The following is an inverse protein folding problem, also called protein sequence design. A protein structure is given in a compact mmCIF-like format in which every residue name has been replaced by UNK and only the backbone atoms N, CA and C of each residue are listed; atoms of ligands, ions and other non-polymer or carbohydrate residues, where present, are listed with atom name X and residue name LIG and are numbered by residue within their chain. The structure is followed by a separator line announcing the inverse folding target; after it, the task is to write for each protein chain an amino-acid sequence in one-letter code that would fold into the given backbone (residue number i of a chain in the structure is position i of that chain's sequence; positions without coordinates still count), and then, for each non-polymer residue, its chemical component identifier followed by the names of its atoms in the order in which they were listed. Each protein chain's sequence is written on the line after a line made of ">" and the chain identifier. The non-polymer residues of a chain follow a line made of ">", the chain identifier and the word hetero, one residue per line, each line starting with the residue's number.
data_IF_956679890826
#
_entry.id   IF_956679890826
#
_cell.length_a   1.000
_cell.length_b   1.000
_cell.length_c   1.000
_cell.angle_alpha   90.00
_cell.angle_beta   90.00
_cell.angle_gamma   90.00
#
_symmetry.space_group_name_H-M   'P 1'
#
loop_
_entity.id
_entity.type
_entity.pdbx_description
1 polymer ?
#
# COMPACT_ATOMS: atom_id res chain seq x y z
N UNK A 1 -6.60 -10.23 8.84
CA UNK A 1 -7.86 -10.11 8.03
C UNK A 1 -7.93 -8.77 7.96
N UNK A 2 -8.84 -8.63 6.47
CA UNK A 2 -9.04 -6.74 6.23
C UNK A 2 -10.15 -6.53 7.00
N UNK A 3 -9.79 -4.79 7.43
CA UNK A 3 -10.71 -3.86 7.80
C UNK A 3 -12.71 -4.31 7.16
N UNK A 4 -13.57 -4.77 7.59
CA UNK A 4 -14.50 -4.78 6.86
C UNK A 4 -14.98 -3.27 6.42
N UNK A 5 -14.75 -2.54 6.76
CA UNK A 5 -14.93 -1.03 6.40
C UNK A 5 -14.26 -0.28 5.33
N UNK A 6 -12.93 -1.37 5.19
CA UNK A 6 -12.34 -1.01 3.82
C UNK A 6 -12.36 -1.53 2.62
N UNK A 7 -12.47 -0.86 1.20
CA UNK A 7 -12.90 -2.00 0.50
C UNK A 7 -11.70 -2.80 0.38
N UNK A 8 -12.80 -4.33 -0.41
CA UNK A 8 -11.57 -5.16 -1.09
C UNK A 8 -10.56 -4.84 -1.63
N UNK A 9 -9.44 -5.51 -1.80
CA UNK A 9 -8.06 -5.20 -2.78
C UNK A 9 -8.20 -5.74 -4.21
N UNK A 10 -8.09 -4.96 -5.29
CA UNK A 10 -8.24 -5.66 -6.79
C UNK A 10 -6.68 -6.23 -6.93
N UNK A 11 -6.01 -5.92 -6.25
CA UNK A 11 -4.32 -6.21 -6.78
C UNK A 11 -3.65 -6.28 -5.17
N UNK A 12 -3.06 -7.54 -4.97
CA UNK A 12 -1.85 -7.50 -3.87
C UNK A 12 -0.57 -7.59 -4.02
N UNK A 13 0.03 -6.66 -3.50
CA UNK A 13 1.79 -6.56 -3.81
C UNK A 13 2.42 -6.80 -2.45
N UNK A 14 2.98 -8.27 -2.59
CA UNK A 14 3.61 -9.00 -0.91
C UNK A 14 5.66 -8.14 -1.49
N UNK A 15 5.22 -7.08 -0.17
CA UNK A 15 6.71 -6.79 -0.25
C UNK A 15 7.35 -7.29 1.54
N UNK A 16 6.78 -8.23 2.11
CA UNK A 16 6.67 -8.61 3.12
C UNK A 16 8.63 -9.00 2.83
N UNK A 17 9.61 -8.99 3.91
CA UNK A 17 10.76 -9.15 3.95
C UNK A 17 11.63 -7.91 3.78
N UNK A 18 11.24 -7.22 2.73
CA UNK A 18 11.86 -6.02 1.92
C UNK A 18 12.40 -4.83 2.81
N UNK A 19 13.43 -4.15 2.37
CA UNK A 19 14.04 -3.42 3.81
C UNK A 19 13.19 -1.61 2.73
N UNK A 20 13.26 -0.92 3.76
CA UNK A 20 12.68 0.64 2.90
C UNK A 20 14.45 0.59 2.26
N UNK A 21 14.08 1.92 0.85
CA UNK A 21 12.64 2.30 0.21
C UNK A 21 12.28 1.21 -0.79
N UNK A 22 12.31 -0.12 -0.80
CA UNK A 22 11.78 -1.35 -1.64
C UNK A 22 9.94 -1.28 -1.98
N UNK A 23 9.95 -1.19 -0.75
CA UNK A 23 8.25 -1.08 -1.30
C UNK A 23 7.22 -0.38 -1.57
N UNK A 24 8.32 1.00 -1.20
CA UNK A 24 7.59 2.33 -2.19
C UNK A 24 7.61 2.07 -3.48
N UNK A 25 9.16 1.84 -3.71
CA UNK A 25 9.48 1.65 -5.50
C UNK A 25 8.52 0.64 -5.80
N UNK A 26 8.25 -0.34 -4.95
CA UNK A 26 7.55 -1.61 -6.16
C UNK A 26 5.87 -1.39 -6.04
N UNK A 27 5.84 -0.59 -5.05
CA UNK A 27 4.24 0.25 -5.22
C UNK A 27 4.18 1.07 -5.99
N UNK A 28 5.04 1.84 -6.55
CA UNK A 28 5.23 3.08 -7.63
C UNK A 28 4.85 2.45 -8.64
N UNK A 29 5.87 0.62 -8.78
CA UNK A 29 5.64 0.28 -10.41
C UNK A 29 4.22 -0.45 -10.39
N UNK A 30 3.59 -0.73 -9.38
CA UNK A 30 2.35 -1.92 -9.41
C UNK A 30 1.14 -0.80 -9.02
N UNK A 31 1.22 0.38 -8.82
CA UNK A 31 -0.25 0.91 -9.26
C UNK A 31 -0.10 1.55 -10.57
N UNK A 32 0.52 1.50 -11.06
CA UNK A 32 0.85 1.83 -13.16
C UNK A 32 -0.35 0.37 -13.60
N UNK A 33 -0.10 -0.39 -12.72
CA UNK A 33 -1.16 -1.66 -13.22
C UNK A 33 -2.17 -2.02 -12.85
N UNK A 34 -2.62 -1.40 -12.22
CA UNK A 34 -4.26 -1.45 -11.86
C UNK A 34 -4.78 0.39 -12.46
N UNK A 35 -6.08 0.15 -12.74
CA UNK A 35 -7.03 0.87 -13.25
C UNK A 35 -7.38 2.23 -12.39
N UNK A 36 -7.35 3.76 -12.54
CA UNK A 36 -8.03 4.49 -11.72
C UNK A 36 -9.08 4.12 -11.00
N UNK A 37 -9.01 4.55 -9.79
CA UNK A 37 -10.26 3.63 -8.86
C UNK A 37 -9.74 2.51 -8.50
N UNK A 38 -9.35 1.84 -8.94
CA UNK A 38 -8.64 0.21 -8.30
C UNK A 38 -8.16 0.47 -7.10
N UNK A 39 -7.70 -0.80 -6.13
CA UNK A 39 -7.29 -0.75 -4.87
C UNK A 39 -6.33 -1.29 -4.67
N UNK A 40 -4.80 -0.81 -4.36
CA UNK A 40 -3.97 -2.08 -3.88
C UNK A 40 -3.61 -1.76 -3.03
N UNK A 41 -3.88 -3.49 -2.30
CA UNK A 41 -3.07 -4.28 -1.42
C UNK A 41 -1.72 -4.03 -1.11
N UNK A 42 -1.04 -3.06 -0.09
CA UNK A 42 0.51 -3.63 -0.23
C UNK A 42 1.13 -4.02 1.57
N UNK A 43 1.60 -5.18 1.24
CA UNK A 43 2.09 -6.19 2.54
C UNK A 43 3.09 -5.51 2.97
N UNK A 44 3.81 -5.22 3.58
CA UNK A 44 4.96 -4.98 4.59
C UNK A 44 5.61 -5.43 5.78
N UNK A 45 6.66 -5.81 6.24
CA UNK A 45 6.97 -5.79 7.63
C UNK A 45 7.71 -4.68 8.29
N UNK A 46 8.26 -3.94 7.57
CA UNK A 46 9.45 -2.82 8.03
C UNK A 46 8.72 -1.74 8.51
N UNK A 47 8.60 -1.59 9.71
CA UNK A 47 8.28 -0.17 10.18
C UNK A 47 7.96 0.96 9.64
N UNK A 48 9.18 1.24 8.60
CA UNK A 48 9.13 2.24 8.23
C UNK A 48 8.07 3.04 6.71
N UNK A 49 7.49 1.37 6.66
CA UNK A 49 6.28 1.46 5.71
C UNK A 49 5.25 2.70 6.11
N UNK A 50 5.14 2.59 6.63
CA UNK A 50 3.96 3.63 7.55
C UNK A 50 4.18 4.73 7.10
N UNK A 51 4.95 5.44 7.74
CA UNK A 51 5.61 7.19 7.12
C UNK A 51 6.04 7.23 5.83
N UNK A 52 6.60 6.33 5.15
CA UNK A 52 6.86 6.39 3.76
C UNK A 52 5.57 6.20 2.93
N UNK A 53 4.48 5.57 3.38
CA UNK A 53 3.48 5.40 2.47
C UNK A 53 2.39 6.88 2.55
N UNK A 54 2.02 7.30 4.22
CA UNK A 54 1.84 8.60 3.73
C UNK A 54 2.65 9.79 2.87
N UNK A 55 3.90 9.91 2.81
CA UNK A 55 4.24 10.79 2.37
C UNK A 55 4.66 10.48 1.04
N UNK A 56 4.31 8.93 0.59
CA UNK A 56 4.10 8.59 -1.02
C UNK A 56 2.80 8.81 -1.67
N UNK A 57 1.59 8.98 -0.49
CA UNK A 57 0.16 9.13 -1.18
C UNK A 57 0.21 10.58 -1.26
N UNK A 58 0.67 12.10 -0.33
CA UNK A 58 1.06 12.99 -0.27
C UNK A 58 1.63 13.57 -1.69
N UNK A 59 2.79 12.67 -2.14
CA UNK A 59 3.03 13.33 -3.09
C UNK A 59 3.20 13.04 -4.82
N UNK A 60 2.32 11.76 -4.62
CA UNK A 60 1.55 11.24 -5.79
C UNK A 60 0.37 11.88 -6.05
N UNK A 61 -0.41 11.76 -4.86
CA UNK A 61 -2.33 11.51 -5.33
C UNK A 61 -2.95 11.12 -5.33
N UNK A 62 -2.09 10.08 -5.02
CA UNK A 62 -3.10 8.20 -4.90
C UNK A 62 -3.50 8.70 -3.17
N UNK A 63 -4.34 8.16 -3.43
CA UNK A 63 -5.25 8.22 -1.98
C UNK A 63 -5.10 6.86 -1.23
N UNK A 64 -4.81 7.26 -0.02
CA UNK A 64 -4.45 6.09 1.39
C UNK A 64 -5.41 5.64 2.05
N UNK A 65 -6.21 5.09 1.45
CA UNK A 65 -7.33 4.23 2.05
C UNK A 65 -7.22 4.03 4.30
N UNK A 66 -6.11 3.11 4.60
CA UNK A 66 -5.83 3.06 5.57
C UNK A 66 -4.74 2.05 5.62
N UNK A 67 -3.78 1.71 7.21
CA UNK A 67 -2.89 1.34 7.34
C UNK A 67 -3.12 -0.01 8.83
N UNK A 68 -2.98 -0.91 8.58
CA UNK A 68 -3.72 -2.05 9.96
C UNK A 68 -1.87 -2.78 9.85
N UNK A 69 -2.20 -3.69 10.93
CA UNK A 69 -0.88 -4.11 11.51
C UNK A 69 -1.40 -5.41 12.24
N UNK A 70 -1.15 -6.79 11.29
CA UNK A 70 -1.57 -8.23 11.53
C UNK A 70 -0.28 -8.94 12.26
N UNK A 71 0.05 -9.58 13.25
CA UNK A 71 0.87 -10.42 13.00
C UNK A 71 2.45 -9.95 12.65
N UNK A 72 2.86 -8.49 12.86
CA UNK A 72 4.17 -8.17 12.56
C UNK A 72 3.96 -7.54 11.22
N UNK A 73 2.94 -7.90 10.42
CA UNK A 73 2.80 -7.41 8.70
C UNK A 73 1.53 -5.99 8.59
N UNK A 74 2.28 -5.78 7.80
CA UNK A 74 1.38 -4.23 7.44
C UNK A 74 0.86 -4.17 6.07
N UNK A 75 -0.78 -3.88 6.29
CA UNK A 75 -1.46 -4.21 5.48
C UNK A 75 -1.78 -2.40 4.88
N UNK A 76 -1.34 -2.36 3.82
CA UNK A 76 -1.54 -0.93 2.99
C UNK A 76 -2.12 -0.49 2.05
N UNK A 77 -3.81 -0.11 2.15
CA UNK A 77 -4.68 -0.01 1.31
C UNK A 77 -4.54 1.22 0.31
N UNK A 78 -4.51 1.35 -0.99
CA UNK A 78 -3.95 2.45 -1.65
C UNK A 78 -5.15 2.54 -3.02
N UNK A 79 -5.74 3.48 -3.22
CA UNK A 79 -6.86 3.50 -4.24
C UNK A 79 -6.11 4.79 -5.34
N UNK A 80 -5.57 3.86 -6.33
CA UNK A 80 -5.18 4.51 -7.39
C UNK A 80 -6.11 6.05 -7.52
N UNK A 81 -5.22 6.95 -7.98
CA UNK A 81 -6.15 8.07 -8.59
C UNK A 81 -5.41 8.79 -10.00
N UNK A 82 -4.31 8.23 -9.88
CA UNK A 82 -3.36 8.95 -10.95
C UNK A 82 -2.87 7.60 -11.70
#
# INVERSE_FOLDING_TARGET
>A
MADPSLPAADQVLDCTGMSCPLPVVKTSQAIKKIEPGQVLELLATDPGVEPDMKAWSGRTGNELLGISQDSGVFHVLIRRIR
#
